data_IF_328266181529
#
_entry.id   IF_328266181529
#
_cell.length_a   1.000
_cell.length_b   1.000
_cell.length_c   1.000
_cell.angle_alpha   90.00
_cell.angle_beta   90.00
_cell.angle_gamma   90.00
#
_symmetry.space_group_name_H-M   'P 1'
#
loop_
_entity.id
_entity.type
_entity.pdbx_description
1 polymer ?
#
# COMPACT_ATOMS: atom_id res chain seq x y z
N UNK A 1 -46.58 -10.16 -18.50
CA UNK A 1 -45.74 -9.94 -17.20
C UNK A 1 -46.35 -9.96 -16.05
N UNK A 2 -46.52 -11.11 -15.35
CA UNK A 2 -46.70 -11.62 -14.07
C UNK A 2 -46.20 -10.15 -12.71
N UNK A 3 -47.36 -9.61 -11.81
CA UNK A 3 -46.21 -8.97 -10.84
C UNK A 3 -45.20 -9.40 -9.92
N UNK A 4 -44.25 -9.03 -10.01
CA UNK A 4 -42.76 -9.40 -9.05
C UNK A 4 -43.84 -10.13 -7.76
N UNK A 5 -42.92 -11.22 -7.48
CA UNK A 5 -43.50 -11.99 -5.97
C UNK A 5 -43.43 -10.95 -4.93
N UNK A 6 -44.39 -10.50 -3.78
CA UNK A 6 -43.51 -9.50 -2.88
C UNK A 6 -43.51 -10.76 -1.77
N UNK A 7 -42.64 -10.01 -0.90
CA UNK A 7 -42.34 -10.84 0.54
C UNK A 7 -43.83 -10.53 1.33
N UNK A 8 -43.90 -11.41 1.96
CA UNK A 8 -44.78 -11.77 3.01
C UNK A 8 -43.86 -11.07 4.43
N UNK A 9 -45.18 -10.60 5.55
CA UNK A 9 -43.91 -10.41 6.65
C UNK A 9 -43.53 -11.58 7.54
N UNK A 10 -44.08 -12.55 7.29
CA UNK A 10 -43.50 -13.84 7.63
C UNK A 10 -42.32 -14.42 7.16
N UNK A 11 -41.92 -14.34 5.99
CA UNK A 11 -40.81 -14.57 5.40
C UNK A 11 -39.60 -13.57 5.65
N UNK A 12 -39.67 -12.38 5.88
CA UNK A 12 -38.99 -11.24 6.19
C UNK A 12 -38.66 -10.94 7.51
N UNK A 13 -39.46 -12.13 8.57
CA UNK A 13 -39.28 -12.46 10.10
C UNK A 13 -38.55 -13.36 9.90
N UNK A 14 -38.69 -14.67 9.07
CA UNK A 14 -37.67 -15.91 8.71
C UNK A 14 -36.55 -15.44 8.24
N UNK A 15 -36.32 -14.62 7.64
CA UNK A 15 -35.14 -14.01 6.39
C UNK A 15 -34.42 -13.75 7.91
N UNK A 16 -34.68 -13.00 8.80
CA UNK A 16 -34.16 -11.74 9.78
C UNK A 16 -33.45 -12.37 10.95
N UNK A 17 -34.15 -13.62 11.25
CA UNK A 17 -33.78 -14.92 12.42
C UNK A 17 -32.57 -15.48 11.75
N UNK A 18 -32.73 -16.18 10.97
CA UNK A 18 -32.04 -16.90 9.97
C UNK A 18 -31.00 -16.02 9.76
N UNK A 19 -30.74 -15.23 8.82
CA UNK A 19 -29.78 -14.32 9.12
C UNK A 19 -28.82 -14.06 9.88
N UNK A 20 -29.76 -13.59 11.03
CA UNK A 20 -28.86 -13.11 12.10
C UNK A 20 -28.04 -14.43 13.15
N UNK A 21 -28.79 -15.52 13.13
CA UNK A 21 -28.05 -16.98 13.37
C UNK A 21 -27.38 -16.98 12.28
N UNK A 22 -26.71 -16.84 11.27
CA UNK A 22 -25.51 -17.19 10.41
C UNK A 22 -26.26 -18.11 10.03
N UNK A 23 -27.51 -18.72 9.82
CA UNK A 23 -27.71 -20.02 9.05
C UNK A 23 -27.99 -19.91 7.54
N UNK A 24 -28.32 -18.66 7.08
CA UNK A 24 -28.49 -18.72 5.78
C UNK A 24 -28.04 -17.29 5.29
N UNK A 25 -27.39 -17.56 4.12
CA UNK A 25 -27.21 -15.74 3.32
C UNK A 25 -28.09 -15.16 2.99
N UNK A 26 -27.77 -13.74 2.09
CA UNK A 26 -29.21 -13.16 1.69
C UNK A 26 -29.43 -13.69 0.41
N UNK A 27 -28.42 -15.02 -0.40
CA UNK A 27 -28.68 -15.43 -1.56
C UNK A 27 -29.54 -16.13 -1.48
N UNK A 28 -28.92 -17.45 -0.78
CA UNK A 28 -30.05 -18.45 -0.13
C UNK A 28 -31.73 -18.23 0.09
N UNK A 29 -31.84 -17.22 0.89
CA UNK A 29 -32.83 -16.75 1.59
C UNK A 29 -33.29 -15.89 0.27
N UNK A 30 -32.96 -15.29 -1.01
CA UNK A 30 -33.28 -14.59 -2.22
C UNK A 30 -33.60 -15.67 -3.00
N UNK A 31 -32.74 -16.35 -3.43
CA UNK A 31 -33.17 -17.87 -3.84
C UNK A 31 -34.74 -18.62 -3.55
N UNK A 32 -34.66 -19.05 -2.42
CA UNK A 32 -35.98 -19.51 -1.95
C UNK A 32 -36.89 -18.98 -1.99
N UNK A 33 -37.23 -17.18 -1.73
CA UNK A 33 -38.52 -16.22 -1.97
C UNK A 33 -38.16 -15.91 -3.29
N UNK A 34 -37.72 -16.82 -4.34
CA UNK A 34 -37.95 -16.26 -5.56
C UNK A 34 -37.66 -14.72 -5.85
N UNK A 35 -37.08 -13.99 -4.98
CA UNK A 35 -36.48 -12.56 -4.98
C UNK A 35 -34.80 -12.51 -5.56
N UNK A 36 -34.73 -10.99 -5.75
CA UNK A 36 -33.62 -10.75 -5.78
C UNK A 36 -32.62 -10.30 -4.59
N UNK A 37 -31.30 -10.40 -4.35
CA UNK A 37 -30.59 -10.73 -3.47
C UNK A 37 -30.87 -8.94 -3.14
N UNK A 38 -30.80 -7.70 -3.88
CA UNK A 38 -30.82 -6.60 -3.03
C UNK A 38 -32.28 -6.27 -2.87
N UNK A 39 -33.63 -6.92 -3.35
CA UNK A 39 -34.48 -7.27 -2.29
C UNK A 39 -34.53 -7.86 -1.04
N UNK A 40 -33.68 -8.53 -0.80
CA UNK A 40 -33.65 -9.81 0.09
C UNK A 40 -33.14 -8.71 1.43
N UNK A 41 -31.61 -8.22 1.07
CA UNK A 41 -31.32 -7.47 1.68
C UNK A 41 -31.90 -6.33 2.37
N UNK A 42 -32.44 -5.72 1.34
CA UNK A 42 -33.52 -4.23 1.96
C UNK A 42 -34.05 -4.53 3.09
N UNK A 43 -35.07 -6.06 2.78
CA UNK A 43 -36.15 -6.76 3.90
C UNK A 43 -35.46 -6.83 5.22
N UNK A 44 -34.34 -7.43 5.44
CA UNK A 44 -33.44 -7.77 6.62
C UNK A 44 -32.92 -6.95 7.48
N UNK A 45 -32.08 -5.93 6.64
CA UNK A 45 -31.95 -4.67 6.48
C UNK A 45 -33.13 -3.40 7.45
N UNK A 46 -34.28 -4.08 6.70
CA UNK A 46 -35.50 -2.99 7.23
C UNK A 46 -35.62 -1.88 6.58
N UNK A 47 -35.16 -1.39 5.23
CA UNK A 47 -35.23 -0.46 4.49
C UNK A 47 -36.31 -0.58 4.19
N UNK A 48 -36.92 -1.53 3.70
CA UNK A 48 -38.20 -1.31 2.94
C UNK A 48 -39.36 -1.91 3.59
N UNK A 49 -38.70 -2.72 5.31
CA UNK A 49 -39.61 -3.40 5.79
C UNK A 49 -39.23 -2.63 7.11
N UNK A 50 -39.35 -1.47 6.92
CA UNK A 50 -38.88 -0.23 8.59
C UNK A 50 -40.28 -0.54 9.87
N UNK A 51 -41.61 -0.60 9.22
CA UNK A 51 -42.41 -0.83 9.74
C UNK A 51 -42.72 -2.01 10.56
N UNK A 52 -42.17 -2.85 10.59
CA UNK A 52 -41.49 -4.92 11.45
C UNK A 52 -40.77 -4.45 12.34
N UNK A 53 -41.07 -4.74 13.55
CA UNK A 53 -40.12 -4.10 14.32
C UNK A 53 -39.98 -5.51 15.47
N UNK A 54 -40.76 -6.88 15.35
CA UNK A 54 -40.11 -8.06 15.26
C UNK A 54 -40.22 -9.17 14.62
N UNK A 55 -39.07 -9.62 14.06
CA UNK A 55 -37.58 -9.25 14.78
C UNK A 55 -37.07 -7.94 13.96
N UNK A 56 -36.29 -7.39 15.07
CA UNK A 56 -35.78 -6.30 14.69
C UNK A 56 -35.00 -6.22 13.72
N UNK A 57 -34.94 -5.28 12.82
CA UNK A 57 -33.90 -5.34 11.57
C UNK A 57 -32.67 -5.34 12.01
N UNK A 58 -31.77 -5.63 11.11
CA UNK A 58 -30.43 -6.11 11.36
C UNK A 58 -29.39 -4.39 11.20
N UNK A 59 -29.44 -4.11 12.29
CA UNK A 59 -28.92 -2.45 11.93
C UNK A 59 -27.64 -2.25 11.25
N UNK A 60 -26.83 -3.08 12.08
CA UNK A 60 -25.35 -3.32 11.31
C UNK A 60 -25.38 -4.66 10.41
N UNK A 61 -25.72 -4.36 9.09
CA UNK A 61 -24.79 -5.53 8.12
C UNK A 61 -23.25 -5.31 9.05
N UNK A 62 -22.37 -6.65 9.43
CA UNK A 62 -21.18 -7.03 9.68
C UNK A 62 -20.66 -6.35 8.41
N UNK A 63 -19.27 -5.17 8.38
CA UNK A 63 -18.82 -4.21 7.51
C UNK A 63 -18.33 -5.43 6.47
N UNK A 64 -19.29 -5.66 5.46
CA UNK A 64 -19.04 -6.16 4.18
C UNK A 64 -17.03 -5.98 3.81
N UNK A 65 -16.44 -6.58 4.31
CA UNK A 65 -16.43 -8.37 2.90
C UNK A 65 -17.32 -9.72 3.73
N UNK A 66 -17.89 -9.75 3.38
CA UNK A 66 -19.09 -11.06 3.85
C UNK A 66 -17.61 -12.20 4.00
N UNK A 67 -17.35 -12.55 5.50
CA UNK A 67 -16.31 -13.29 5.50
C UNK A 67 -16.04 -14.58 4.85
N UNK A 68 -15.19 -15.02 3.62
CA UNK A 68 -14.81 -16.19 3.04
C UNK A 68 -15.44 -17.53 4.23
N UNK A 69 -15.90 -18.04 4.05
CA UNK A 69 -16.76 -19.58 4.68
C UNK A 69 -15.75 -20.20 4.05
N UNK A 70 -15.18 -21.23 4.92
CA UNK A 70 -14.51 -22.83 4.12
C UNK A 70 -15.57 -23.27 3.16
N UNK A 71 -16.91 -23.22 3.43
CA UNK A 71 -17.77 -23.89 2.32
C UNK A 71 -17.69 -22.99 0.99
N UNK A 72 -17.57 -21.34 0.58
CA UNK A 72 -17.65 -20.75 -0.59
C UNK A 72 -16.25 -21.01 -0.85
N UNK A 73 -14.85 -21.17 -0.44
CA UNK A 73 -13.74 -21.03 -0.92
C UNK A 73 -13.52 -22.55 -1.49
N UNK A 74 -14.01 -23.57 -0.61
CA UNK A 74 -14.57 -24.81 -1.77
C UNK A 74 -15.23 -24.72 -3.17
N UNK A 75 -16.38 -24.04 -2.55
CA UNK A 75 -17.20 -24.04 -4.18
C UNK A 75 -16.24 -23.38 -5.20
N UNK A 76 -16.06 -22.63 -5.06
CA UNK A 76 -15.42 -20.96 -5.92
C UNK A 76 -13.95 -21.77 -6.38
N UNK A 77 -13.27 -22.60 -5.85
CA UNK A 77 -12.20 -23.52 -6.37
C UNK A 77 -13.19 -24.72 -6.95
N UNK A 78 -14.15 -25.18 -7.15
CA UNK A 78 -14.54 -26.14 -8.17
C UNK A 78 -15.35 -25.53 -9.50
N UNK A 79 -16.12 -24.02 -8.65
CA UNK A 79 -16.34 -23.19 -10.25
C UNK A 79 -15.40 -22.55 -10.92
N UNK A 80 -14.20 -22.17 -10.37
CA UNK A 80 -13.26 -21.68 -11.05
C UNK A 80 -12.19 -22.72 -11.83
N UNK A 81 -11.98 -24.43 -11.26
CA UNK A 81 -11.58 -25.19 -11.61
C UNK A 81 -12.55 -25.70 -13.28
N UNK A 82 -13.75 -25.68 -13.29
CA UNK A 82 -14.28 -25.41 -14.66
C UNK A 82 -14.42 -24.57 -15.43
N UNK A 83 -14.71 -23.47 -14.53
CA UNK A 83 -14.21 -22.18 -16.00
C UNK A 83 -13.64 -21.24 -15.11
N UNK A 84 -12.34 -20.83 -15.54
CA UNK A 84 -11.30 -19.69 -15.02
C UNK A 84 -11.79 -18.69 -14.86
N UNK A 85 -12.64 -17.84 -15.85
CA UNK A 85 -13.17 -16.44 -16.10
C UNK A 85 -14.06 -15.99 -15.44
N UNK A 86 -14.71 -17.28 -14.31
CA UNK A 86 -15.87 -17.24 -13.53
C UNK A 86 -15.76 -16.21 -12.25
N UNK A 87 -14.03 -16.16 -11.96
CA UNK A 87 -13.76 -15.46 -10.46
C UNK A 87 -14.45 -14.04 -10.46
N UNK A 88 -14.30 -13.12 -11.56
CA UNK A 88 -15.32 -12.06 -11.37
C UNK A 88 -16.55 -11.77 -11.02
N UNK A 89 -17.11 -12.53 -11.55
CA UNK A 89 -18.76 -13.38 -11.48
C UNK A 89 -18.85 -13.30 -9.85
N UNK A 90 -18.06 -14.19 -9.60
CA UNK A 90 -18.28 -15.15 -8.19
C UNK A 90 -18.10 -14.25 -7.29
N UNK A 91 -16.59 -13.36 -7.38
CA UNK A 91 -16.74 -12.17 -6.51
C UNK A 91 -17.84 -11.55 -6.16
N UNK A 92 -18.30 -10.75 -7.32
CA UNK A 92 -19.31 -10.10 -6.95
C UNK A 92 -21.03 -11.00 -6.97
N UNK A 93 -20.96 -12.19 -6.76
CA UNK A 93 -21.60 -13.27 -6.37
C UNK A 93 -22.29 -13.31 -5.11
N UNK A 94 -20.89 -13.13 -4.20
CA UNK A 94 -20.44 -13.81 -3.06
C UNK A 94 -20.29 -12.39 -2.45
N UNK A 95 -20.57 -11.69 -3.00
CA UNK A 95 -20.22 -9.96 -2.22
C UNK A 95 -19.11 -10.11 -1.36
N UNK A 96 -17.80 -10.25 -2.00
CA UNK A 96 -16.58 -10.36 -1.64
C UNK A 96 -15.76 -9.43 -2.39
N UNK A 97 -14.73 -8.71 -2.05
CA UNK A 97 -13.85 -8.09 -2.52
C UNK A 97 -13.17 -9.31 -3.99
N UNK A 98 -13.04 -9.15 -5.10
CA UNK A 98 -11.95 -9.95 -5.85
C UNK A 98 -10.60 -10.27 -5.40
N UNK A 99 -10.10 -9.74 -4.92
CA UNK A 99 -8.81 -10.34 -5.25
C UNK A 99 -8.73 -10.80 -3.81
N UNK A 100 -10.00 -10.68 -2.40
CA UNK A 100 -10.11 -11.79 -1.49
C UNK A 100 -10.27 -13.19 -2.09
N UNK A 101 -11.07 -13.61 -2.72
CA UNK A 101 -11.90 -14.15 -3.60
C UNK A 101 -10.56 -14.92 -4.14
N UNK A 102 -9.52 -14.44 -5.02
CA UNK A 102 -8.58 -14.79 -5.97
C UNK A 102 -7.48 -15.63 -4.81
N UNK A 103 -7.28 -14.90 -3.75
CA UNK A 103 -5.80 -15.43 -3.01
C UNK A 103 -6.41 -16.64 -2.02
N UNK A 104 -7.74 -16.53 -1.80
CA UNK A 104 -8.36 -17.83 -1.36
C UNK A 104 -8.31 -19.17 -2.60
N UNK A 105 -9.27 -18.79 -3.31
CA UNK A 105 -9.05 -19.91 -4.58
C UNK A 105 -7.76 -20.65 -4.91
N UNK A 106 -6.47 -19.57 -5.07
CA UNK A 106 -5.33 -19.99 -5.36
C UNK A 106 -4.40 -20.36 -4.42
N UNK A 107 -4.79 -20.31 -2.97
CA UNK A 107 -3.94 -21.06 -1.51
C UNK A 107 -3.79 -19.64 -1.07
N UNK A 108 -2.84 -18.94 -1.53
CA UNK A 108 -2.54 -17.58 -0.74
C UNK A 108 -3.03 -17.51 0.48
N UNK A 109 -4.40 -17.55 0.78
CA UNK A 109 -5.14 -17.28 1.99
C UNK A 109 -6.09 -18.90 2.25
N UNK A 110 -6.27 -18.70 3.19
CA UNK A 110 -7.23 -19.88 3.06
C UNK A 110 -6.76 -22.12 3.11
N UNK A 111 -5.46 -21.68 3.44
CA UNK A 111 -4.73 -22.71 2.94
C UNK A 111 -4.91 -24.17 3.80
N UNK A 112 -5.73 -23.65 5.48
CA UNK A 112 -7.07 -24.92 5.94
C UNK A 112 -7.72 -25.67 5.10
N UNK A 113 -8.32 -25.48 4.26
CA UNK A 113 -9.36 -25.50 3.20
C UNK A 113 -8.23 -26.75 2.30
N UNK A 114 -8.46 -27.74 2.11
CA UNK A 114 -7.25 -28.64 1.41
C UNK A 114 -8.33 -29.29 0.32
N UNK A 115 -10.17 -29.74 0.75
CA UNK A 115 -10.65 -30.90 -0.15
C UNK A 115 -11.45 -30.20 -0.55
N UNK A 116 -11.61 -28.86 -2.25
CA UNK A 116 -10.62 -29.26 -3.23
C UNK A 116 -9.71 -28.56 -2.91
N UNK A 117 -8.43 -29.01 -3.51
CA UNK A 117 -7.32 -28.28 -3.62
C UNK A 117 -7.24 -26.78 -4.15
N UNK A 118 -5.96 -26.22 -3.95
CA UNK A 118 -5.83 -24.82 -4.46
C UNK A 118 -5.22 -24.60 -5.79
N UNK A 119 -6.20 -24.16 -6.62
CA UNK A 119 -5.89 -23.96 -7.76
C UNK A 119 -4.66 -23.22 -8.40
N UNK A 120 -3.85 -23.65 -9.02
CA UNK A 120 -2.58 -23.42 -9.52
C UNK A 120 -3.00 -21.76 -10.51
N UNK A 121 -2.50 -20.55 -10.03
CA UNK A 121 -2.35 -19.61 -10.15
C UNK A 121 -2.01 -19.45 -12.01
N UNK A 122 -2.93 -18.97 -13.10
CA UNK A 122 -2.29 -19.23 -14.44
C UNK A 122 -1.31 -18.29 -14.48
N UNK A 123 -0.20 -18.29 -15.13
CA UNK A 123 0.90 -18.18 -15.77
C UNK A 123 0.24 -16.65 -15.83
N UNK A 124 1.02 -14.84 -15.75
CA UNK A 124 -0.07 -13.78 -16.09
C UNK A 124 0.20 -13.63 -17.50
N UNK A 125 -0.90 -13.92 -17.93
CA UNK A 125 -1.41 -14.20 -19.93
C UNK A 125 -1.01 -12.36 -19.78
N UNK A 126 -0.03 -11.81 -20.50
CA UNK A 126 1.00 -10.79 -20.78
C UNK A 126 -0.16 -9.53 -21.29
N UNK A 127 -1.40 -9.28 -20.73
CA UNK A 127 -1.85 -8.55 -21.75
C UNK A 127 -2.97 -7.39 -20.70
N UNK A 128 -3.82 -7.99 -19.52
CA UNK A 128 -5.22 -7.49 -19.06
C UNK A 128 -4.57 -6.86 -17.89
N UNK A 129 -3.31 -6.12 -17.70
CA UNK A 129 -3.80 -5.08 -16.89
C UNK A 129 -2.78 -3.75 -17.33
N UNK A 130 -2.68 -2.25 -16.79
CA UNK A 130 -2.05 -1.32 -17.21
C UNK A 130 -0.66 -1.31 -17.28
N UNK A 131 -0.13 -2.55 -17.06
CA UNK A 131 1.30 -3.14 -17.89
C UNK A 131 1.28 -3.33 -19.11
N UNK A 132 0.21 -3.47 -19.97
CA UNK A 132 0.18 -3.97 -21.34
C UNK A 132 0.83 -2.88 -22.53
N UNK A 133 1.61 -1.93 -21.58
CA UNK A 133 2.30 -0.81 -21.93
C UNK A 133 3.99 -0.85 -22.09
N UNK A 134 4.51 -1.87 -21.45
CA UNK A 134 5.46 -2.30 -20.84
C UNK A 134 5.80 -3.50 -21.79
N UNK A 135 6.90 -3.92 -23.01
CA UNK A 135 7.43 -4.53 -23.56
C UNK A 135 8.88 -4.74 -22.79
N UNK A 136 9.34 -6.50 -23.01
CA UNK A 136 10.63 -6.32 -22.47
C UNK A 136 12.12 -5.01 -23.29
N UNK A 137 11.73 -4.69 -23.99
CA UNK A 137 12.56 -3.60 -24.83
C UNK A 137 12.59 -2.16 -23.60
N UNK A 138 11.18 -1.72 -23.84
CA UNK A 138 11.05 -0.71 -22.63
C UNK A 138 11.35 -0.93 -21.30
N UNK A 139 11.24 -2.37 -20.85
CA UNK A 139 11.73 -2.47 -19.30
C UNK A 139 13.19 -2.27 -19.46
N UNK A 140 13.74 -2.41 -20.57
CA UNK A 140 15.46 -2.67 -20.31
C UNK A 140 15.89 -1.03 -20.72
N UNK A 141 15.36 -0.45 -21.62
CA UNK A 141 15.54 1.29 -21.65
C UNK A 141 15.06 1.73 -20.25
N UNK A 142 14.14 1.54 -19.48
CA UNK A 142 13.98 1.86 -18.38
C UNK A 142 14.94 1.97 -16.96
N UNK A 143 15.24 0.60 -17.29
CA UNK A 143 16.77 0.25 -16.21
C UNK A 143 17.73 0.72 -16.45
N UNK A 144 18.03 1.18 -17.49
CA UNK A 144 19.61 2.12 -17.99
C UNK A 144 19.08 3.69 -17.80
N UNK A 145 18.23 4.00 -17.65
CA UNK A 145 17.63 5.43 -17.56
C UNK A 145 17.71 5.93 -16.06
N UNK A 146 17.31 4.62 -15.68
CA UNK A 146 17.37 4.72 -13.98
C UNK A 146 18.74 4.60 -13.52
N UNK A 147 19.43 3.72 -14.32
CA UNK A 147 20.51 4.06 -13.89
C UNK A 147 21.38 5.09 -14.01
N UNK A 148 21.08 5.75 -15.44
CA UNK A 148 21.55 7.22 -15.30
C UNK A 148 21.26 8.41 -14.82
N UNK A 149 20.35 7.89 -13.62
CA UNK A 149 19.99 8.57 -12.52
C UNK A 149 18.53 9.41 -12.69
N UNK A 150 17.56 9.22 -13.89
CA UNK A 150 16.30 9.09 -14.17
C UNK A 150 15.62 9.32 -13.03
N UNK A 151 13.89 10.03 -12.56
CA UNK A 151 13.55 9.15 -11.43
C UNK A 151 12.51 8.66 -11.76
N UNK A 152 11.52 7.61 -11.17
CA UNK A 152 10.93 6.85 -11.35
C UNK A 152 9.49 7.16 -11.87
N UNK A 153 9.66 8.45 -11.29
CA UNK A 153 8.16 9.74 -11.76
C UNK A 153 8.61 9.93 -13.15
N UNK A 154 9.41 10.20 -13.64
CA UNK A 154 9.77 10.92 -15.08
C UNK A 154 9.78 9.59 -15.99
N UNK A 155 10.41 8.54 -15.52
CA UNK A 155 10.03 7.16 -16.22
C UNK A 155 8.79 6.66 -16.46
N UNK A 156 7.67 6.64 -15.50
CA UNK A 156 6.59 5.81 -15.57
C UNK A 156 5.75 7.08 -16.48
N UNK A 157 5.79 8.59 -16.79
CA UNK A 157 5.24 9.71 -16.99
C UNK A 157 5.62 8.69 -18.72
N UNK A 158 7.08 9.03 -19.14
CA UNK A 158 7.63 8.94 -20.41
C UNK A 158 6.58 7.25 -20.73
N UNK A 159 7.29 6.45 -20.05
CA UNK A 159 6.76 5.01 -20.47
C UNK A 159 4.71 5.30 -20.66
N UNK A 160 3.94 6.07 -20.31
CA UNK A 160 2.73 6.00 -19.92
C UNK A 160 2.05 4.97 -18.74
N UNK A 161 2.70 4.55 -17.69
CA UNK A 161 2.81 3.39 -16.80
C UNK A 161 2.18 4.69 -15.67
N UNK A 162 1.70 3.31 -14.62
CA UNK A 162 2.03 3.47 -13.10
C UNK A 162 3.07 3.45 -12.37
N UNK A 163 3.25 4.41 -11.70
CA UNK A 163 4.60 4.66 -11.00
C UNK A 163 5.29 3.66 -10.23
N UNK A 164 4.16 2.44 -10.12
CA UNK A 164 4.51 1.31 -9.27
C UNK A 164 4.71 0.11 -10.18
N UNK A 165 4.22 0.17 -11.55
CA UNK A 165 4.48 -0.78 -12.59
C UNK A 165 6.12 -0.63 -12.64
N UNK A 166 6.35 0.78 -13.45
CA UNK A 166 7.20 1.15 -13.01
C UNK A 166 8.54 1.29 -12.17
N UNK A 167 7.94 0.50 -11.01
CA UNK A 167 9.24 0.68 -10.06
C UNK A 167 9.17 -0.44 -10.21
N UNK A 168 8.31 -1.65 -10.32
CA UNK A 168 8.40 -2.96 -9.92
C UNK A 168 8.88 -3.40 -11.25
N UNK A 169 9.50 -2.62 -12.21
CA UNK A 169 9.72 -3.68 -13.85
C UNK A 169 11.18 -3.16 -13.47
N UNK A 170 11.70 -2.10 -12.82
CA UNK A 170 12.98 -1.48 -12.92
C UNK A 170 13.62 -2.74 -11.56
N UNK A 171 13.29 -2.66 -10.66
CA UNK A 171 13.38 -3.17 -9.60
C UNK A 171 13.44 -5.32 -10.10
N UNK A 172 13.13 -5.51 -10.94
CA UNK A 172 12.83 -6.86 -11.09
C UNK A 172 12.10 -7.51 -9.83
N UNK A 173 10.89 -7.20 -9.34
CA UNK A 173 9.22 -7.16 -8.82
C UNK A 173 8.73 -8.26 -9.59
N UNK A 174 8.72 -7.30 -11.21
CA UNK A 174 7.91 -7.95 -12.27
C UNK A 174 9.37 -8.06 -13.39
N UNK A 175 9.19 -8.76 -14.30
CA UNK A 175 10.08 -8.68 -15.65
C UNK A 175 11.38 -9.53 -15.13
N UNK A 176 11.08 -10.16 -14.67
CA UNK A 176 12.28 -11.26 -14.17
C UNK A 176 13.17 -11.53 -15.32
N UNK A 177 12.64 -12.15 -16.34
CA UNK A 177 12.97 -12.54 -17.58
C UNK A 177 13.69 -11.59 -18.82
N UNK A 178 13.74 -10.51 -18.42
CA UNK A 178 14.53 -9.37 -18.92
C UNK A 178 16.04 -9.27 -18.22
N UNK A 179 17.03 -9.72 -18.46
CA UNK A 179 18.42 -9.80 -18.30
C UNK A 179 18.85 -8.68 -17.83
N UNK A 180 18.93 -8.29 -19.09
CA UNK A 180 20.19 -7.07 -19.71
C UNK A 180 19.44 -5.95 -20.17
N UNK A 181 19.14 -4.72 -19.20
CA UNK A 181 20.72 -4.71 -18.13
C UNK A 181 19.39 -5.44 -17.20
N UNK A 182 20.44 -5.89 -16.05
CA UNK A 182 20.25 -6.47 -14.67
C UNK A 182 19.19 -5.35 -14.00
N UNK A 183 18.37 -6.06 -13.13
CA UNK A 183 17.11 -5.46 -12.07
C UNK A 183 18.18 -4.77 -11.56
N UNK A 184 17.59 -3.39 -11.12
CA UNK A 184 18.05 -2.65 -10.13
C UNK A 184 18.25 -2.90 -9.23
N UNK A 185 19.01 -3.52 -8.00
CA UNK A 185 18.22 -4.00 -6.58
C UNK A 185 17.68 -2.77 -6.01
N UNK A 186 16.79 -2.90 -5.42
CA UNK A 186 16.11 -2.27 -4.55
C UNK A 186 17.77 -1.48 -3.30
N UNK A 187 18.09 -0.72 -3.77
CA UNK A 187 18.93 -0.51 -2.54
C UNK A 187 18.32 0.32 -1.10
N UNK A 188 18.59 -1.13 -0.23
CA UNK A 188 17.36 -1.12 0.45
C UNK A 188 16.37 -0.37 0.49
N UNK A 189 14.98 -0.57 0.33
CA UNK A 189 13.82 0.11 0.79
C UNK A 189 14.21 0.53 1.82
N UNK A 190 13.83 1.67 2.05
CA UNK A 190 13.54 2.97 2.92
C UNK A 190 13.55 2.54 4.25
N UNK A 191 13.39 1.65 4.64
CA UNK A 191 13.01 1.01 6.39
C UNK A 191 14.53 1.03 7.11
N UNK A 192 14.40 1.24 8.30
CA UNK A 192 15.05 1.83 9.32
C UNK A 192 16.46 1.06 9.26
N UNK A 193 16.42 0.32 8.63
CA UNK A 193 17.81 -0.73 8.81
C UNK A 193 18.29 -0.57 7.04
N UNK A 194 18.41 0.71 6.71
CA UNK A 194 18.76 0.92 5.20
C UNK A 194 20.44 1.33 5.18
N UNK A 195 21.22 2.09 6.19
CA UNK A 195 22.41 2.14 6.54
C UNK A 195 22.51 1.06 7.63
N UNK A 196 23.91 0.62 7.80
CA UNK A 196 25.06 0.18 8.50
C UNK A 196 25.46 1.22 9.36
N UNK A 197 26.25 0.74 10.75
CA UNK A 197 26.96 1.49 11.48
C UNK A 197 27.67 2.66 10.78
N UNK A 198 28.90 2.14 9.84
CA UNK A 198 29.67 2.77 9.10
C UNK A 198 28.97 4.45 8.62
N UNK A 199 27.86 3.15 7.86
CA UNK A 199 27.30 4.95 6.99
C UNK A 199 26.27 5.59 7.62
N UNK A 200 26.08 5.03 9.05
CA UNK A 200 25.33 6.23 10.46
C UNK A 200 26.43 7.12 10.49
N UNK A 201 27.53 6.65 10.94
CA UNK A 201 28.40 7.65 11.33
C UNK A 201 29.36 8.30 10.40
N UNK A 202 29.32 7.96 9.02
CA UNK A 202 29.45 8.79 7.71
C UNK A 202 28.26 9.36 7.44
N UNK A 203 27.01 9.58 7.73
CA UNK A 203 25.86 10.35 7.94
C UNK A 203 26.41 11.66 8.38
N UNK A 204 26.50 11.51 9.89
CA UNK A 204 26.70 12.20 11.13
C UNK A 204 27.56 13.16 10.90
N UNK A 205 28.61 12.42 10.02
CA UNK A 205 30.20 13.59 9.99
C UNK A 205 29.86 14.49 8.34
N UNK A 206 29.19 14.16 7.79
CA UNK A 206 28.71 14.65 6.83
C UNK A 206 27.47 16.19 7.21
N UNK A 207 26.62 15.57 7.97
CA UNK A 207 25.89 16.30 8.77
C UNK A 207 26.30 17.58 9.42
N UNK A 208 27.12 17.19 10.14
CA UNK A 208 27.52 17.69 11.66
C UNK A 208 29.04 19.03 11.47
N UNK A 209 30.00 17.89 10.44
CA UNK A 209 30.92 18.84 9.95
C UNK A 209 31.33 19.18 8.62
N UNK A 210 30.91 18.65 8.00
CA UNK A 210 29.79 19.80 6.14
C UNK A 210 29.20 20.32 6.43
N UNK A 211 27.96 20.02 7.24
CA UNK A 211 27.02 21.08 7.34
C UNK A 211 26.05 21.05 5.95
N UNK A 212 26.54 19.45 5.40
CA UNK A 212 25.57 19.33 4.00
C UNK A 212 23.81 19.35 4.72
N UNK A 213 23.05 19.33 3.21
CA UNK A 213 22.04 19.27 3.34
C UNK A 213 21.31 17.58 3.28
N UNK A 214 20.21 17.20 3.67
CA UNK A 214 19.84 16.30 3.50
C UNK A 214 19.79 15.53 1.99
N UNK A 215 19.59 16.33 1.24
CA UNK A 215 19.26 15.65 -0.03
C UNK A 215 20.94 15.57 -0.68
N UNK A 216 22.21 16.23 -0.39
CA UNK A 216 22.93 15.89 -0.50
C UNK A 216 23.86 15.45 0.00
N UNK A 217 23.25 14.80 1.12
CA UNK A 217 23.86 13.35 1.90
C UNK A 217 23.37 12.45 1.24
N UNK A 218 21.87 12.45 0.75
CA UNK A 218 21.47 11.32 0.37
C UNK A 218 21.32 10.93 -1.05
N UNK A 219 22.58 11.72 -1.94
CA UNK A 219 22.43 11.77 -2.83
C UNK A 219 24.46 11.12 -2.94
N UNK A 220 25.17 11.63 -2.06
CA UNK A 220 26.25 10.99 -1.66
C UNK A 220 26.00 9.56 -1.04
N UNK A 221 25.01 9.37 -0.41
CA UNK A 221 25.22 7.88 0.14
C UNK A 221 23.84 6.90 -0.38
N UNK A 222 23.69 7.42 -1.73
CA UNK A 222 22.63 6.37 -2.19
C UNK A 222 21.22 6.16 -1.32
N UNK A 223 20.61 7.16 -0.85
CA UNK A 223 19.54 6.89 0.21
C UNK A 223 18.63 8.39 -0.32
N UNK A 224 17.40 7.99 0.27
CA UNK A 224 16.90 9.25 0.13
C UNK A 224 16.37 10.38 1.18
N UNK A 225 16.15 11.28 1.26
CA UNK A 225 16.57 12.68 1.63
C UNK A 225 16.11 12.26 3.36
N UNK A 226 15.11 11.78 3.17
CA UNK A 226 14.08 11.43 4.68
C UNK A 226 14.49 9.95 5.27
N UNK A 227 15.05 9.12 4.46
CA UNK A 227 15.98 8.10 5.40
C UNK A 227 17.46 8.92 5.90
N UNK A 228 17.85 9.58 5.01
CA UNK A 228 19.16 10.91 5.80
C UNK A 228 18.82 11.23 7.26
N UNK A 229 17.32 11.78 7.01
CA UNK A 229 17.01 12.98 8.00
C UNK A 229 16.32 11.97 9.54
N UNK A 230 16.19 10.85 8.95
CA UNK A 230 15.40 9.82 9.87
C UNK A 230 16.69 9.07 10.46
N UNK A 231 17.61 8.25 9.69
CA UNK A 231 18.71 7.88 10.63
C UNK A 231 19.58 9.08 11.23
N UNK A 232 19.92 9.86 10.57
CA UNK A 232 20.12 10.85 11.69
C UNK A 232 19.76 11.08 13.24
N UNK A 233 18.65 11.38 12.85
CA UNK A 233 17.68 11.41 14.47
C UNK A 233 17.88 10.68 15.09
N UNK A 234 18.05 9.24 15.12
CA UNK A 234 18.20 7.86 15.68
C UNK A 234 19.65 8.10 16.21
N UNK A 235 20.47 7.95 14.90
CA UNK A 235 21.77 7.56 15.88
C UNK A 235 22.06 8.95 16.71
N UNK A 236 21.44 10.34 16.35
CA UNK A 236 22.18 11.33 17.46
C UNK A 236 21.00 11.95 18.72
N UNK A 237 20.11 10.68 18.86
CA UNK A 237 19.06 10.96 19.76
C UNK A 237 18.87 9.63 20.53
N UNK A 238 20.03 8.84 21.09
CA UNK A 238 19.79 7.65 21.38
C UNK A 238 18.96 7.55 23.05
N UNK A 239 18.00 8.41 23.61
CA UNK A 239 17.46 8.33 24.67
C UNK A 239 16.06 8.48 23.97
N UNK A 240 15.16 8.73 23.18
CA UNK A 240 13.60 8.70 22.82
C UNK A 240 12.84 8.06 22.53
N UNK A 241 13.72 6.66 22.18
CA UNK A 241 13.13 5.40 21.83
C UNK A 241 13.71 4.04 23.26
N UNK A 242 14.04 4.77 24.04
CA UNK A 242 14.63 4.23 24.82
C UNK A 242 14.06 4.13 26.42
N UNK A 243 12.44 3.99 26.20
CA UNK A 243 11.60 4.73 27.49
C UNK A 243 10.84 2.73 27.69
N UNK A 244 11.59 2.16 27.69
CA UNK A 244 11.32 0.31 28.52
C UNK A 244 12.17 0.93 29.95
N UNK A 245 10.83 1.37 31.02
CA UNK A 245 11.68 1.33 32.19
C UNK A 245 12.92 0.22 32.81
N UNK A 246 13.71 0.08 32.45
CA UNK A 246 14.55 -0.55 33.88
C UNK A 246 14.40 -0.02 34.81
N UNK A 247 13.85 -0.96 35.93
CA UNK A 247 13.37 -1.41 37.08
C UNK A 247 14.80 -0.99 37.90
N UNK A 248 14.91 0.34 38.84
CA UNK A 248 16.23 0.31 39.37
C UNK A 248 16.24 -0.76 40.30
N UNK A 249 17.60 -1.41 40.54
CA UNK A 249 17.41 -2.52 41.24
C UNK A 249 18.70 -1.82 42.34
N UNK A 250 18.47 -1.06 43.57
CA UNK A 250 18.86 -0.57 44.56
C UNK A 250 20.56 -1.18 44.72
N UNK A 251 21.35 -0.08 44.97
CA UNK A 251 23.46 -0.84 45.11
C UNK A 251 23.08 -0.66 46.72
N UNK A 252 23.65 -1.47 47.39
CA UNK A 252 24.09 -1.75 48.88
C UNK A 252 25.43 -1.13 49.08
N UNK A 253 25.59 -0.11 49.95
CA UNK A 253 26.69 0.60 50.49
C UNK A 253 28.57 0.04 50.19
N UNK A 254 29.00 0.89 50.27
CA UNK A 254 30.07 1.38 50.62
C UNK A 254 31.22 3.03 50.76
N UNK A 255 31.28 3.64 51.28
CA UNK A 255 32.51 4.89 50.59
C UNK A 255 33.63 4.36 51.11
N UNK A 256 34.60 5.58 51.43
CA UNK A 256 34.86 6.60 50.36
C UNK A 256 36.95 6.56 50.54
N UNK A 257 37.02 8.02 49.38
CA UNK A 257 38.35 8.64 49.85
C UNK A 257 39.15 8.81 49.34
N UNK A 258 39.75 9.93 48.26
CA UNK A 258 41.26 10.99 48.51
C UNK A 258 41.08 11.45 47.57
N UNK A 259 41.68 13.11 47.62
CA UNK A 259 41.62 14.28 46.68
C UNK A 259 42.85 14.47 46.27
N UNK A 260 43.47 15.04 44.97
CA UNK A 260 43.98 15.87 44.74
C UNK A 260 43.45 16.72 43.13
N UNK A 261 43.42 18.21 42.92
CA UNK A 261 44.05 19.07 43.00
C UNK A 261 44.28 20.16 41.65
N UNK A 262 43.87 20.54 41.61
CA UNK A 262 44.20 22.20 40.92
C UNK A 262 44.54 22.26 39.66
N UNK A 263 43.96 23.19 38.57
CA UNK A 263 44.75 24.08 38.00
C UNK A 263 44.62 23.91 36.45
N UNK A 264 44.68 25.07 35.49
CA UNK A 264 44.81 26.54 35.43
C UNK A 264 43.59 27.00 34.04
N UNK A 265 43.13 28.13 34.26
CA UNK A 265 42.81 28.80 33.06
C UNK A 265 42.65 29.20 31.67
N UNK A 266 42.09 30.34 31.07
CA UNK A 266 42.02 31.12 30.01
C UNK A 266 40.91 30.72 28.89
N UNK A 267 39.64 31.79 29.07
CA UNK A 267 39.32 32.84 28.12
C UNK A 267 38.42 32.12 27.23
N UNK A 268 37.94 33.07 26.24
CA UNK A 268 37.39 34.16 26.51
C UNK A 268 35.95 35.03 25.09
N UNK A 269 35.26 35.71 25.93
CA UNK A 269 34.05 36.38 24.89
C UNK A 269 34.01 36.28 23.67
N UNK A 270 32.60 36.07 23.44
CA UNK A 270 31.43 36.65 22.43
C UNK A 270 31.84 37.04 21.24
N UNK A 271 31.12 36.27 20.28
CA UNK A 271 30.66 37.34 18.88
C UNK A 271 29.29 36.80 18.94
N UNK A 272 28.12 37.58 19.01
CA UNK A 272 27.07 37.19 18.52
C UNK A 272 26.89 37.58 16.71
N UNK A 273 25.38 37.36 16.42
CA UNK A 273 25.31 37.05 15.04
C UNK A 273 24.53 38.55 14.34
N UNK A 274 24.88 39.27 13.78
CA UNK A 274 24.07 39.98 12.35
C UNK A 274 24.52 40.32 11.41
N UNK A 275 24.38 39.94 10.61
CA UNK A 275 24.06 40.39 9.33
C UNK A 275 23.33 39.67 8.32
N UNK A 276 22.45 40.10 7.39
CA UNK A 276 22.05 39.41 6.50
C UNK A 276 22.38 39.76 5.58
N UNK A 277 22.71 38.27 4.35
CA UNK A 277 22.14 38.48 2.91
C UNK A 277 21.24 38.66 2.24
N UNK A 278 20.93 39.99 1.40
CA UNK A 278 20.25 40.64 0.92
C UNK A 278 19.08 39.80 -0.08
N UNK A 279 18.01 40.01 -0.44
CA UNK A 279 16.81 39.77 -1.69
C UNK A 279 17.17 39.77 -3.12
N UNK A 280 16.97 39.22 -3.65
CA UNK A 280 16.36 39.01 -4.77
C UNK A 280 16.70 40.02 -6.18
N UNK A 281 17.27 38.72 -6.83
CA UNK A 281 16.81 39.62 -8.23
C UNK A 281 16.21 38.46 -9.53
N UNK A 282 15.03 38.62 -9.70
CA UNK A 282 14.55 37.90 -10.72
C UNK A 282 14.51 38.68 -12.00
N UNK A 283 14.78 38.14 -13.12
CA UNK A 283 14.17 38.45 -13.85
C UNK A 283 13.41 37.71 -15.09
N UNK A 284 11.64 37.80 -15.01
CA UNK A 284 10.61 38.03 -15.89
C UNK A 284 11.40 38.78 -17.21
N UNK A 285 11.00 38.25 -18.24
CA UNK A 285 10.43 38.39 -19.60
C UNK A 285 10.75 37.48 -20.86
N UNK A 286 10.33 37.00 -21.57
CA UNK A 286 9.14 37.27 -22.03
C UNK A 286 8.60 35.83 -23.06
N UNK A 287 7.26 36.45 -22.85
CA UNK A 287 6.39 35.56 -23.78
C UNK A 287 6.27 35.71 -25.29
N UNK A 288 6.35 34.81 -26.27
CA UNK A 288 5.88 34.70 -27.69
C UNK A 288 5.20 33.51 -28.06
N UNK A 289 4.35 33.83 -28.73
CA UNK A 289 3.01 33.19 -29.10
C UNK A 289 3.45 32.22 -30.51
N UNK A 290 2.73 31.01 -30.93
CA UNK A 290 2.13 30.00 -31.73
C UNK A 290 1.44 29.40 -31.55
N UNK A 291 0.07 30.03 -32.06
CA UNK A 291 -0.73 28.70 -32.06
C UNK A 291 -1.35 28.40 -33.48
N UNK A 292 -1.16 27.39 -33.37
CA UNK A 292 -1.35 26.47 -34.91
C UNK A 292 -2.44 25.46 -35.12
N UNK A 293 -4.06 26.00 -35.10
CA UNK A 293 -4.21 25.38 -35.22
C UNK A 293 -4.86 24.57 -36.72
N UNK A 294 -4.88 22.46 -36.73
CA UNK A 294 -5.26 22.31 -38.08
C UNK A 294 -6.67 22.08 -38.23
N UNK A 295 -7.03 22.49 -39.47
CA UNK A 295 -8.09 22.28 -40.41
C UNK A 295 -8.64 20.60 -40.46
N UNK A 296 -9.61 20.37 -40.21
CA UNK A 296 -10.02 18.77 -40.79
C UNK A 296 -10.38 19.12 -42.12
N UNK A 297 -10.50 18.03 -42.92
CA UNK A 297 -11.08 18.05 -44.52
C UNK A 297 -12.26 17.34 -44.55
N UNK A 298 -13.27 17.57 -45.11
CA UNK A 298 -14.40 17.72 -45.73
C UNK A 298 -14.80 16.22 -46.08
N UNK A 299 -15.66 15.19 -46.26
CA UNK A 299 -15.85 14.23 -46.57
C UNK A 299 -16.81 14.19 -47.87
N UNK A 300 -16.04 13.91 -49.14
CA UNK A 300 -17.40 13.83 -50.31
C UNK A 300 -18.00 12.65 -50.10
#
# INVERSE_FOLDING_TARGET
MGAPPKLTAGQVADARRRFRARAATCRELAAECGMSISAMRHAITGVTWAHMSDPAPVTCLPPLPQALTAGLVADARRQVARDPGTLASLAREYGVAYNALERAVYGITWKRVTSPPPLLRPAPTQEANGIAKLTPAVVAQLRRDYLGGDSITVLAERAGTGHSATRDAIHGVTWRSVTDPPPVPVAGAGGLRALNEDDEAQLVRLRDTQRLSWAAIGTRLGIDKSTALRSYRRATSPGLLSSVVEVPVDPVDAAPALAHAAGVVGGEVVGDPDQPYGAAAVPSLLQERGSSHPTKPGRV
#
